data_IF_313421264258
#
_entry.id   IF_313421264258
#
_cell.length_a   1.000
_cell.length_b   1.000
_cell.length_c   1.000
_cell.angle_alpha   90.00
_cell.angle_beta   90.00
_cell.angle_gamma   90.00
#
_symmetry.space_group_name_H-M   'P 1'
#
loop_
_entity.id
_entity.type
_entity.pdbx_description
1 polymer ?
#
# COMPACT_ATOMS: atom_id res chain seq x y z
N UNK A 1 -15.38 27.48 3.76
CA UNK A 1 -14.76 26.39 2.97
C UNK A 1 -14.72 25.26 3.54
N UNK A 2 -15.78 24.47 3.48
CA UNK A 2 -16.20 23.39 4.09
C UNK A 2 -15.30 22.24 3.90
N UNK A 3 -14.04 21.49 4.39
CA UNK A 3 -13.49 20.19 4.43
C UNK A 3 -14.64 19.38 3.93
N UNK A 4 -14.53 18.56 3.35
CA UNK A 4 -15.22 17.18 2.95
C UNK A 4 -14.74 16.52 4.46
N UNK A 5 -15.65 16.16 5.19
CA UNK A 5 -15.84 15.20 6.04
C UNK A 5 -16.24 14.01 5.33
N UNK A 6 -15.14 13.25 4.82
CA UNK A 6 -15.75 11.55 4.06
C UNK A 6 -15.62 11.26 5.35
N UNK A 7 -17.32 10.71 5.39
CA UNK A 7 -18.11 10.10 6.44
C UNK A 7 -17.68 8.65 6.08
N UNK A 8 -16.52 8.19 6.88
CA UNK A 8 -16.09 6.67 6.83
C UNK A 8 -17.36 5.58 7.50
N UNK A 9 -18.26 5.38 6.66
CA UNK A 9 -18.77 4.55 6.99
C UNK A 9 -18.28 2.73 6.71
N UNK A 10 -17.60 2.63 8.56
CA UNK A 10 -17.23 1.16 7.77
C UNK A 10 -18.69 0.28 7.68
N UNK A 11 -18.51 -0.21 6.16
CA UNK A 11 -20.16 -0.09 5.41
C UNK A 11 -20.52 -1.33 4.94
N UNK A 12 -20.26 -2.14 5.85
CA UNK A 12 -20.08 -4.11 5.51
C UNK A 12 -19.68 -4.49 6.93
N UNK A 13 -20.47 -5.20 6.93
CA UNK A 13 -19.86 -6.57 8.17
C UNK A 13 -18.66 -7.29 7.97
N UNK A 14 -18.18 -7.34 9.42
CA UNK A 14 -16.84 -7.96 8.78
C UNK A 14 -17.06 -9.33 7.96
N UNK A 15 -16.06 -9.60 7.30
CA UNK A 15 -16.10 -10.91 6.61
C UNK A 15 -14.86 -11.70 7.12
N UNK A 16 -15.45 -12.96 6.49
CA UNK A 16 -14.43 -14.27 7.04
C UNK A 16 -13.34 -13.84 6.26
N UNK A 17 -11.82 -13.54 6.94
CA UNK A 17 -10.65 -13.25 5.96
C UNK A 17 -10.39 -14.92 5.99
N UNK A 18 -9.21 -14.30 4.44
CA UNK A 18 -8.07 -15.76 4.39
C UNK A 18 -7.56 -15.83 5.85
N UNK A 19 -7.52 -15.51 7.10
CA UNK A 19 -6.67 -15.51 8.36
C UNK A 19 -8.21 -15.84 9.12
N UNK A 20 -9.24 -16.16 8.82
CA UNK A 20 -9.86 -16.32 9.53
C UNK A 20 -11.11 -15.01 10.49
N UNK A 21 -12.12 -15.10 11.51
CA UNK A 21 -12.58 -13.47 11.61
C UNK A 21 -11.93 -12.90 12.56
N UNK A 22 -11.35 -11.75 12.39
CA UNK A 22 -11.42 -10.10 13.02
C UNK A 22 -11.54 -9.83 14.59
N UNK A 23 -12.10 -10.82 15.34
CA UNK A 23 -12.72 -10.61 16.36
C UNK A 23 -12.24 -9.72 17.28
N UNK A 24 -11.01 -9.73 17.71
CA UNK A 24 -10.48 -8.75 18.70
C UNK A 24 -10.53 -7.10 18.61
N UNK A 25 -10.69 -6.89 17.48
CA UNK A 25 -10.32 -5.32 17.05
C UNK A 25 -11.95 -4.67 17.44
N UNK A 26 -11.79 -4.26 18.12
CA UNK A 26 -12.58 -2.91 18.79
C UNK A 26 -12.53 -2.27 17.83
N UNK A 27 -14.25 -1.24 17.00
CA UNK A 27 -14.79 -0.76 16.05
C UNK A 27 -14.09 -0.02 15.88
N UNK A 28 -12.97 0.83 17.10
CA UNK A 28 -12.13 2.38 16.43
C UNK A 28 -10.50 1.57 16.50
N UNK A 29 -10.35 0.82 17.39
CA UNK A 29 -9.00 -0.17 16.49
C UNK A 29 -8.83 -0.66 14.51
N UNK A 30 -10.33 -0.90 14.73
CA UNK A 30 -10.31 -1.87 13.23
C UNK A 30 -10.32 -0.52 12.15
N UNK A 31 -11.35 0.87 12.77
CA UNK A 31 -11.12 1.99 11.85
C UNK A 31 -9.89 2.83 11.61
N UNK A 32 -9.05 2.78 12.60
CA UNK A 32 -7.90 3.36 12.49
C UNK A 32 -6.38 2.10 11.79
N UNK A 33 -7.06 0.86 11.76
CA UNK A 33 -6.22 0.14 10.91
C UNK A 33 -6.64 -0.12 9.49
N UNK A 34 -7.26 0.10 9.11
CA UNK A 34 -8.44 0.64 8.00
C UNK A 34 -7.61 1.75 7.20
N UNK A 35 -7.62 2.71 8.27
CA UNK A 35 -6.90 3.94 7.59
C UNK A 35 -5.30 3.88 7.42
N UNK A 36 -4.74 3.30 8.43
CA UNK A 36 -3.89 3.03 8.41
C UNK A 36 -3.21 2.50 7.24
N UNK A 37 -4.31 1.27 6.67
CA UNK A 37 -4.08 0.30 5.42
C UNK A 37 -4.55 1.12 4.23
N UNK A 38 -5.24 2.00 4.03
CA UNK A 38 -5.68 3.17 3.30
C UNK A 38 -4.62 3.97 2.71
N UNK A 39 -3.65 4.43 3.64
CA UNK A 39 -2.95 5.42 3.76
C UNK A 39 -1.79 4.88 3.34
N UNK A 40 -1.48 3.54 3.16
CA UNK A 40 -0.19 2.49 2.56
C UNK A 40 -0.93 2.12 1.19
N UNK A 41 -1.77 1.76 1.02
CA UNK A 41 -2.28 1.50 0.08
C UNK A 41 -2.51 2.73 -1.25
N UNK A 42 -2.80 3.83 -0.58
CA UNK A 42 -2.55 4.89 -1.49
C UNK A 42 -1.17 5.46 -1.74
N UNK A 43 0.17 5.47 -0.78
CA UNK A 43 1.34 5.18 -1.39
C UNK A 43 1.68 4.16 -1.85
N UNK A 44 1.25 3.26 -2.26
CA UNK A 44 1.86 2.38 -2.90
C UNK A 44 1.28 2.89 -4.50
N UNK A 45 0.24 2.66 -4.13
CA UNK A 45 -0.52 3.11 -5.59
C UNK A 45 0.43 4.54 -6.59
N UNK A 46 1.01 5.60 -5.88
CA UNK A 46 1.57 6.44 -5.99
C UNK A 46 3.00 6.22 -6.53
N UNK A 47 3.59 5.40 -5.82
CA UNK A 47 4.84 4.28 -6.12
C UNK A 47 4.52 3.76 -7.25
N UNK A 48 3.44 3.13 -7.44
CA UNK A 48 3.04 2.44 -8.92
C UNK A 48 3.03 3.45 -10.18
N UNK A 49 2.49 4.00 -10.01
CA UNK A 49 1.87 5.64 -11.09
C UNK A 49 3.58 5.58 -11.60
N UNK A 50 4.30 6.15 -10.41
CA UNK A 50 5.83 6.66 -10.83
C UNK A 50 6.38 5.61 -11.28
N UNK A 51 6.40 4.17 -11.33
CA UNK A 51 7.11 3.72 -11.92
C UNK A 51 6.93 3.13 -13.04
N UNK A 52 5.47 3.35 -13.60
CA UNK A 52 4.63 3.02 -15.05
C UNK A 52 5.19 4.27 -15.73
N UNK A 53 5.03 5.25 -15.28
CA UNK A 53 5.87 6.41 -16.06
C UNK A 53 7.02 6.59 -16.30
N UNK A 54 7.58 5.50 -15.55
CA UNK A 54 9.25 5.32 -15.69
C UNK A 54 9.51 4.66 -16.84
N UNK A 55 9.07 3.42 -16.60
CA UNK A 55 8.75 2.70 -17.89
C UNK A 55 8.42 3.30 -19.38
N UNK A 56 7.19 4.06 -19.11
CA UNK A 56 7.10 4.43 -20.44
C UNK A 56 7.88 5.39 -21.35
N UNK A 57 8.84 6.12 -20.31
CA UNK A 57 9.47 7.22 -20.90
C UNK A 57 10.53 6.76 -21.52
N UNK A 58 11.21 5.42 -21.25
CA UNK A 58 12.23 4.70 -21.48
C UNK A 58 11.75 3.78 -22.87
N UNK A 59 11.63 4.47 -24.12
CA UNK A 59 11.34 4.20 -25.26
C UNK A 59 12.29 3.68 -26.45
N UNK A 60 13.38 4.17 -25.93
CA UNK A 60 14.97 3.44 -26.44
C UNK A 60 15.11 2.38 -26.22
N UNK A 61 15.77 1.01 -27.18
CA UNK A 61 15.92 0.11 -27.43
C UNK A 61 17.03 -0.33 -26.43
N UNK A 62 18.38 0.67 -26.22
CA UNK A 62 19.12 0.66 -25.49
C UNK A 62 18.82 1.01 -24.29
N UNK A 63 17.74 1.19 -23.47
CA UNK A 63 17.17 1.03 -22.19
C UNK A 63 16.49 -0.12 -21.95
N UNK A 64 15.87 -1.38 -22.79
CA UNK A 64 15.15 -2.50 -22.72
C UNK A 64 15.43 -3.17 -20.77
N UNK A 65 16.58 -3.24 -20.28
CA UNK A 65 16.86 -4.08 -19.39
C UNK A 65 15.95 -3.11 -18.44
N UNK A 66 16.58 -1.71 -18.29
CA UNK A 66 15.98 -0.60 -16.86
C UNK A 66 14.31 -0.42 -17.54
N UNK A 67 13.82 -0.92 -18.68
CA UNK A 67 12.50 -0.52 -18.90
C UNK A 67 11.83 -2.13 -18.23
N UNK A 68 12.50 -2.97 -18.77
CA UNK A 68 11.91 -4.46 -17.75
C UNK A 68 11.77 -4.36 -16.21
N UNK A 69 12.96 -3.65 -15.39
CA UNK A 69 13.38 -3.84 -14.30
C UNK A 69 11.60 -2.76 -13.89
N UNK A 70 11.81 -1.45 -14.07
CA UNK A 70 10.53 -0.96 -14.04
C UNK A 70 9.28 -1.31 -13.92
N UNK A 71 9.32 -2.21 -15.24
CA UNK A 71 7.71 -3.32 -15.31
C UNK A 71 7.78 -4.41 -13.76
N UNK A 72 8.58 -4.79 -13.77
CA UNK A 72 8.67 -5.84 -12.71
C UNK A 72 8.63 -5.64 -11.47
N UNK A 73 9.35 -4.08 -10.98
CA UNK A 73 8.92 -3.32 -10.20
C UNK A 73 7.67 -3.07 -9.82
N UNK A 74 6.68 -2.06 -10.72
CA UNK A 74 5.70 -2.06 -10.68
C UNK A 74 4.64 -3.01 -11.02
N UNK A 75 4.83 -4.54 -11.50
CA UNK A 75 3.93 -5.10 -11.59
C UNK A 75 3.89 -5.64 -9.64
N UNK A 76 5.19 -5.77 -9.35
CA UNK A 76 4.98 -6.22 -7.92
C UNK A 76 4.40 -5.01 -6.65
N UNK A 77 4.49 -3.78 -7.58
CA UNK A 77 3.74 -3.11 -6.56
C UNK A 77 2.26 -3.03 -6.57
N UNK A 78 1.72 -3.33 -7.81
CA UNK A 78 0.14 -3.76 -8.16
C UNK A 78 -0.10 -4.79 -6.99
N UNK A 79 0.77 -5.74 -7.19
CA UNK A 79 0.27 -7.66 -6.02
C UNK A 79 -0.07 -6.88 -4.68
N UNK A 80 1.19 -6.01 -3.86
CA UNK A 80 0.82 -5.66 -2.93
C UNK A 80 -0.49 -4.60 -2.67
N UNK A 81 -0.41 -3.82 -3.73
CA UNK A 81 -1.67 -2.76 -3.34
C UNK A 81 -3.16 -3.59 -3.13
N UNK A 82 -2.91 -5.09 -4.43
CA UNK A 82 -4.10 -5.94 -4.42
C UNK A 82 -4.71 -6.70 -3.46
N UNK A 83 -3.17 -7.14 -2.18
CA UNK A 83 -3.75 -7.47 -1.14
C UNK A 83 -3.71 -6.29 0.29
N UNK A 84 -3.46 -4.89 -0.28
CA UNK A 84 -3.54 -4.39 0.58
C UNK A 84 -5.85 -4.23 0.49
N UNK A 85 -5.91 -3.80 -0.63
CA UNK A 85 -7.47 -3.43 -0.97
C UNK A 85 -8.28 -4.55 -0.44
N UNK A 86 -7.79 -6.02 -0.65
CA UNK A 86 -8.30 -7.33 -0.14
C UNK A 86 -8.49 -7.07 1.54
N UNK A 87 -7.26 -6.93 2.22
CA UNK A 87 -6.95 -6.99 3.80
C UNK A 87 -7.92 -5.33 4.40
N UNK A 88 -8.65 -4.14 3.49
CA UNK A 88 -8.76 -3.23 3.81
C UNK A 88 -10.93 -4.04 3.90
N UNK A 89 -11.08 -4.58 2.91
CA UNK A 89 -12.27 -4.96 3.06
C UNK A 89 -12.95 -6.10 3.67
N UNK A 90 -11.72 -7.16 4.09
CA UNK A 90 -11.78 -7.73 5.31
C UNK A 90 -12.37 -7.43 6.50
N UNK A 91 -11.37 -6.07 6.75
CA UNK A 91 -11.50 -5.71 8.12
C UNK A 91 -13.35 -4.94 7.54
N UNK A 92 -14.05 -4.68 6.81
CA UNK A 92 -15.06 -4.19 6.46
C UNK A 92 -14.87 -2.55 6.17
N UNK A 93 -13.68 -2.52 5.37
CA UNK A 93 -13.34 -0.87 4.95
C UNK A 93 -13.84 -1.22 3.58
N UNK A 94 -13.65 0.12 2.86
CA UNK A 94 -13.78 0.24 0.84
C UNK A 94 -12.77 0.90 0.62
N UNK A 95 -12.28 -0.02 -0.51
CA UNK A 95 -10.86 0.80 -1.32
C UNK A 95 -11.72 0.76 -2.45
N UNK A 96 -11.79 1.99 -3.23
CA UNK A 96 -12.38 2.33 -4.40
C UNK A 96 -11.30 2.55 -5.16
N UNK A 97 -11.74 1.20 -6.42
CA UNK A 97 -10.86 1.61 -7.50
C UNK A 97 -10.41 2.64 -8.54
N UNK A 98 -11.48 3.87 -8.47
CA UNK A 98 -11.97 4.86 -9.28
C UNK A 98 -10.56 5.70 -8.60
N UNK A 99 -10.31 5.99 -7.05
CA UNK A 99 -9.21 6.74 -6.49
C UNK A 99 -7.85 6.91 -7.38
N UNK A 100 -7.90 5.29 -7.79
CA UNK A 100 -6.81 4.76 -8.41
C UNK A 100 -6.21 5.22 -9.40
N UNK A 101 -7.11 5.97 -10.46
CA UNK A 101 -6.99 6.34 -11.45
C UNK A 101 -6.40 7.77 -11.86
N UNK A 102 -6.91 8.46 -10.82
CA UNK A 102 -6.27 9.75 -10.44
C UNK A 102 -4.69 10.08 -10.07
N UNK A 103 -4.12 9.20 -9.53
CA UNK A 103 -2.96 8.99 -8.98
C UNK A 103 -1.74 9.16 -10.63
N UNK A 104 -2.57 8.45 -11.77
CA UNK A 104 -1.71 8.39 -12.97
C UNK A 104 -1.53 9.57 -13.80
N UNK A 105 -2.60 10.69 -13.39
CA UNK A 105 -2.39 11.65 -13.69
C UNK A 105 -0.98 12.65 -13.38
N UNK A 106 -0.85 12.41 -12.01
CA UNK A 106 -0.08 13.19 -11.30
C UNK A 106 1.24 12.95 -11.91
N UNK A 107 1.54 12.04 -12.15
CA UNK A 107 2.81 11.43 -12.29
C UNK A 107 3.15 12.13 -13.86
N UNK A 108 2.08 12.44 -15.03
CA UNK A 108 2.90 12.45 -15.80
C UNK A 108 3.23 13.89 -15.80
N UNK A 109 2.96 14.54 -15.18
CA UNK A 109 3.39 15.42 -14.92
C UNK A 109 4.74 16.35 -14.65
N UNK A 110 5.63 15.11 -13.93
CA UNK A 110 6.93 15.18 -13.08
C UNK A 110 8.24 14.58 -14.06
N UNK A 111 9.40 15.11 -14.02
CA UNK A 111 10.45 14.29 -14.72
C UNK A 111 11.03 13.25 -14.28
N UNK A 112 11.66 12.61 -14.91
CA UNK A 112 12.54 10.92 -14.39
C UNK A 112 13.13 11.07 -12.92
N UNK A 113 13.57 12.72 -12.55
CA UNK A 113 14.27 12.12 -11.26
C UNK A 113 13.41 12.68 -10.50
N UNK A 114 12.45 13.37 -10.19
CA UNK A 114 11.18 13.87 -9.54
C UNK A 114 10.63 12.32 -9.50
N UNK A 115 10.35 11.39 -10.50
CA UNK A 115 9.74 10.27 -10.28
C UNK A 115 10.32 9.34 -9.23
N UNK A 116 11.45 9.19 -9.41
CA UNK A 116 12.37 8.70 -7.98
C UNK A 116 12.47 9.18 -6.79
N UNK A 117 12.69 10.23 -6.98
CA UNK A 117 12.58 11.34 -5.28
C UNK A 117 11.33 10.59 -4.89
N UNK A 118 9.78 10.93 -5.62
CA UNK A 118 8.47 10.49 -4.84
C UNK A 118 8.20 9.15 -4.30
N UNK A 119 9.47 8.02 -5.68
CA UNK A 119 9.52 6.72 -5.04
C UNK A 119 9.85 6.62 -3.67
N UNK A 120 11.01 7.18 -3.32
CA UNK A 120 11.78 7.35 -2.22
C UNK A 120 10.68 7.40 -1.47
N UNK A 121 10.20 8.87 -1.39
CA UNK A 121 9.15 9.45 -0.71
C UNK A 121 8.24 8.45 -0.25
N UNK A 122 7.64 7.97 -1.13
CA UNK A 122 6.63 6.75 -0.96
C UNK A 122 7.18 5.56 0.59
N UNK A 123 8.48 5.12 -0.67
CA UNK A 123 9.43 4.00 0.99
C UNK A 123 9.36 4.70 2.26
N UNK A 124 9.60 5.70 2.60
CA UNK A 124 10.07 6.82 3.67
C UNK A 124 8.49 6.18 4.50
N UNK A 125 7.21 6.80 3.74
CA UNK A 125 6.35 6.94 4.24
C UNK A 125 5.92 5.45 4.43
N UNK A 126 6.03 4.28 3.69
CA UNK A 126 5.83 3.20 4.09
C UNK A 126 6.14 2.31 5.13
N UNK A 127 7.60 3.01 5.46
CA UNK A 127 8.04 2.18 6.46
C UNK A 127 7.86 2.71 7.70
N UNK A 128 7.45 4.43 8.00
CA UNK A 128 6.64 4.98 8.93
C UNK A 128 5.22 4.02 9.59
N UNK A 129 4.67 3.42 8.86
CA UNK A 129 3.71 3.19 8.55
C UNK A 129 3.33 1.64 9.38
N UNK A 130 4.90 0.51 9.14
CA UNK A 130 5.23 -0.69 9.88
C UNK A 130 5.07 -0.24 11.17
N UNK A 131 5.75 0.70 11.90
CA UNK A 131 5.07 1.21 13.77
C UNK A 131 3.66 0.62 13.68
N UNK A 132 2.61 1.19 13.17
CA UNK A 132 1.04 1.41 13.20
C UNK A 132 1.06 -0.22 13.35
N UNK A 133 1.30 -0.90 12.32
CA UNK A 133 1.08 -1.96 12.28
C UNK A 133 1.36 -3.29 12.90
N UNK A 134 2.53 -2.86 13.45
CA UNK A 134 2.82 -3.40 14.63
C UNK A 134 2.27 -3.46 16.11
N UNK A 135 1.86 -2.22 16.58
CA UNK A 135 0.89 -1.84 17.57
C UNK A 135 -0.60 -2.58 17.50
N UNK A 136 -1.02 -2.81 16.26
CA UNK A 136 -2.05 -3.60 16.52
C UNK A 136 -1.99 -4.99 15.91
N UNK A 137 -0.83 -6.34 15.56
CA UNK A 137 -0.30 -7.03 16.13
C UNK A 137 0.35 -7.41 17.71
N UNK A 138 0.62 -6.60 18.12
CA UNK A 138 0.83 -6.65 19.36
C UNK A 138 -0.62 -6.76 20.12
N UNK A 139 -1.75 -5.57 20.33
CA UNK A 139 -2.65 -5.78 20.54
C UNK A 139 -3.82 -7.09 20.00
N UNK A 140 -3.90 -7.51 19.23
CA UNK A 140 -4.24 -8.92 18.61
C UNK A 140 -3.62 -10.07 19.08
N UNK A 141 -2.70 -10.07 19.52
CA UNK A 141 -1.41 -11.10 20.51
C UNK A 141 -2.19 -11.19 21.80
N UNK A 142 -2.23 -9.63 22.55
CA UNK A 142 -2.67 -9.69 23.66
C UNK A 142 -4.26 -10.14 24.01
N UNK A 143 -4.75 -10.15 22.90
CA UNK A 143 -6.68 -10.43 22.81
C UNK A 143 -6.67 -11.87 22.27
N UNK A 144 -5.41 -12.65 22.26
CA UNK A 144 -5.26 -14.26 21.30
C UNK A 144 -6.36 -13.82 20.20
N UNK A 145 -5.83 -12.98 19.29
CA UNK A 145 -6.72 -13.16 18.02
C UNK A 145 -5.51 -13.26 17.15
N UNK A 146 -5.67 -14.88 16.88
CA UNK A 146 -4.66 -15.59 15.69
C UNK A 146 -4.93 -14.61 14.22
N UNK A 147 -6.05 -14.56 13.82
CA UNK A 147 -6.47 -13.77 12.57
C UNK A 147 -5.89 -12.73 12.04
N UNK A 148 -6.61 -11.77 13.11
CA UNK A 148 -5.93 -10.48 13.44
C UNK A 148 -4.52 -10.40 13.44
N UNK A 149 -3.62 -10.96 13.98
CA UNK A 149 -2.27 -11.56 14.19
C UNK A 149 -1.69 -11.59 13.26
N UNK A 150 -1.89 -12.87 12.23
CA UNK A 150 -1.60 -13.41 11.15
C UNK A 150 -1.53 -12.16 9.87
N UNK A 151 -2.84 -11.55 10.45
CA UNK A 151 -2.93 -10.48 9.02
C UNK A 151 -1.73 -9.56 9.01
N UNK A 152 -1.78 -8.99 10.30
CA UNK A 152 -0.71 -7.82 10.20
C UNK A 152 0.50 -8.24 10.08
N UNK A 153 0.89 -9.35 10.84
CA UNK A 153 2.16 -10.29 10.71
C UNK A 153 2.34 -10.23 8.81
N UNK A 154 1.26 -10.48 8.04
CA UNK A 154 1.76 -10.69 6.44
C UNK A 154 1.74 -9.44 5.92
N UNK A 155 1.20 -8.46 6.58
CA UNK A 155 0.74 -6.68 5.80
C UNK A 155 2.84 -6.51 6.09
N UNK A 156 2.81 -6.59 7.13
CA UNK A 156 4.75 -6.33 7.87
C UNK A 156 5.24 -6.86 6.71
N UNK A 157 5.28 -8.35 6.75
CA UNK A 157 6.25 -9.36 5.82
C UNK A 157 5.89 -8.51 4.25
N UNK A 158 4.70 -8.53 3.71
CA UNK A 158 5.08 -8.46 2.69
C UNK A 158 5.06 -6.25 2.46
N UNK A 159 5.02 -5.64 2.93
CA UNK A 159 5.51 -4.35 2.60
C UNK A 159 7.21 -4.30 3.28
N UNK A 160 7.82 -5.15 4.17
CA UNK A 160 9.17 -5.46 3.87
C UNK A 160 9.98 -5.65 2.83
N UNK A 161 9.30 -7.10 2.72
CA UNK A 161 9.47 -7.50 0.54
C UNK A 161 9.76 -6.11 -0.32
N UNK A 162 8.38 -5.32 -0.44
CA UNK A 162 7.87 -4.68 -1.06
C UNK A 162 9.54 -3.63 -1.36
N UNK A 163 9.50 -3.14 -0.05
CA UNK A 163 10.73 -2.34 0.16
C UNK A 163 11.94 -2.86 -0.18
N UNK A 164 11.98 -3.95 0.11
CA UNK A 164 13.34 -4.78 -0.36
C UNK A 164 13.75 -4.90 -1.58
N UNK A 165 12.02 -5.03 -2.28
CA UNK A 165 12.76 -5.06 -3.69
C UNK A 165 12.54 -3.49 -4.63
N UNK A 166 12.11 -2.70 -4.05
CA UNK A 166 12.40 -1.46 -4.58
C UNK A 166 13.96 -0.79 -4.31
N UNK A 167 14.59 -1.16 -2.98
CA UNK A 167 15.88 -0.55 -2.56
C UNK A 167 16.68 -1.49 -3.44
N UNK A 168 16.78 -2.67 -3.60
CA UNK A 168 17.77 -3.51 -4.44
C UNK A 168 17.86 -3.00 -5.76
N UNK A 169 17.00 -1.94 -6.43
CA UNK A 169 16.65 -2.17 -7.98
C UNK A 169 16.79 -0.84 -8.28
N UNK A 170 16.45 0.50 -7.29
CA UNK A 170 16.81 1.31 -7.74
C UNK A 170 17.95 2.14 -7.03
N UNK A 171 18.87 3.14 -7.32
CA UNK A 171 20.06 3.63 -7.10
C UNK A 171 19.75 4.29 -5.53
N UNK A 172 20.76 4.29 -4.65
CA UNK A 172 20.64 5.05 -3.16
C UNK A 172 20.95 6.25 -4.03
N UNK A 173 20.26 7.47 -3.17
CA UNK A 173 20.44 8.81 -2.60
C UNK A 173 21.66 8.55 -1.74
#
# INVERSE_FOLDING_TARGET
MNATQTLYKVSHPLRISRYGAHTSLSTVERIEAIDALMQMLGTTLSIQAQLDYLEQTLRNVSFLPIRQLFRRLARTTADYAGFLATGIADLGGYAEPASLYRLNDVAQSLGFADCLIGIHDGMRRLRTADAVLREYQESADANKDSASKRFFEECLRRNAQLLWQINNNLPHE
#
